data_IF_606973302195
#
_entry.id   IF_606973302195
#
_cell.length_a   1.000
_cell.length_b   1.000
_cell.length_c   1.000
_cell.angle_alpha   90.00
_cell.angle_beta   90.00
_cell.angle_gamma   90.00
#
_symmetry.space_group_name_H-M   'P 1'
#
loop_
_entity.id
_entity.type
_entity.pdbx_description
1 polymer ?
#
# COMPACT_ATOMS: atom_id res chain seq x y z
N UNK A 1 -11.10 7.59 24.35
CA UNK A 1 -9.90 8.00 24.33
C UNK A 1 -8.93 7.50 24.76
N UNK A 2 -8.97 7.63 26.32
CA UNK A 2 -8.24 7.84 27.23
C UNK A 2 -7.50 6.24 27.38
N UNK A 3 -8.04 5.56 27.85
CA UNK A 3 -7.75 4.17 27.84
C UNK A 3 -6.87 4.06 26.48
N UNK A 4 -6.75 4.24 25.17
CA UNK A 4 -5.84 3.64 24.49
C UNK A 4 -4.56 4.68 24.39
N UNK A 5 -4.76 5.53 24.93
CA UNK A 5 -3.72 6.76 25.28
C UNK A 5 -2.56 6.09 26.33
N UNK A 6 -3.24 5.78 27.26
CA UNK A 6 -3.03 4.83 28.72
C UNK A 6 -2.38 3.92 27.92
N UNK A 7 -3.02 2.82 27.52
CA UNK A 7 -2.15 1.79 26.63
C UNK A 7 -1.22 1.33 26.03
N UNK A 8 -1.13 2.71 25.35
CA UNK A 8 0.17 3.20 24.58
C UNK A 8 1.06 3.81 25.60
N UNK A 9 0.66 4.96 26.42
CA UNK A 9 1.93 5.09 27.36
C UNK A 9 2.72 4.10 28.09
N UNK A 10 1.89 2.54 28.39
CA UNK A 10 2.59 1.65 29.45
C UNK A 10 3.50 0.75 28.02
N UNK A 11 2.85 0.60 26.64
CA UNK A 11 3.63 -0.29 25.80
C UNK A 11 5.13 0.66 25.77
N UNK A 12 4.55 2.13 25.50
CA UNK A 12 6.21 2.50 25.30
C UNK A 12 6.99 2.72 26.55
N UNK A 13 6.45 2.65 27.51
CA UNK A 13 7.05 2.06 29.34
C UNK A 13 8.27 0.77 29.12
N UNK A 14 7.11 -0.18 28.38
CA UNK A 14 7.80 -1.54 28.71
C UNK A 14 8.53 -2.07 27.25
N UNK A 15 8.68 -1.43 26.35
CA UNK A 15 8.95 -1.57 25.33
C UNK A 15 10.62 -0.59 24.87
N UNK A 16 10.45 0.86 25.32
CA UNK A 16 11.55 1.58 25.31
C UNK A 16 11.08 2.26 23.84
N UNK A 17 10.13 1.67 23.08
CA UNK A 17 9.90 2.17 21.94
C UNK A 17 9.40 3.48 21.68
N UNK A 18 9.30 4.72 20.84
CA UNK A 18 8.97 5.96 21.11
C UNK A 18 7.59 6.15 19.55
N UNK A 19 6.74 6.63 19.37
CA UNK A 19 5.51 6.96 18.21
C UNK A 19 6.38 7.97 17.64
N UNK A 20 6.32 7.56 16.28
CA UNK A 20 6.71 8.69 15.11
C UNK A 20 5.82 9.36 14.91
N UNK A 21 5.75 10.77 15.43
CA UNK A 21 4.40 12.14 15.06
C UNK A 21 4.49 12.63 13.34
N UNK A 22 5.80 11.83 12.79
CA UNK A 22 5.50 12.21 11.02
C UNK A 22 5.12 11.10 10.37
N UNK A 23 4.73 10.14 11.06
CA UNK A 23 4.70 8.54 10.41
C UNK A 23 2.57 8.27 10.95
N UNK A 24 2.41 9.24 12.08
CA UNK A 24 1.34 9.07 12.97
C UNK A 24 0.41 9.98 12.69
N UNK A 25 -1.15 9.89 12.38
CA UNK A 25 -1.82 10.82 12.11
C UNK A 25 -3.93 9.94 12.26
N UNK A 26 -4.32 11.04 12.30
CA UNK A 26 -5.50 10.41 12.58
C UNK A 26 -6.61 10.48 11.22
N UNK A 27 -7.62 9.65 10.73
CA UNK A 27 -8.34 9.63 9.59
C UNK A 27 -9.48 9.32 10.00
N UNK A 28 -11.00 10.37 9.87
CA UNK A 28 -11.97 10.17 10.07
C UNK A 28 -12.66 8.68 8.87
N UNK A 29 -13.24 8.00 9.94
CA UNK A 29 -14.09 6.18 9.28
C UNK A 29 -15.34 7.09 9.73
N UNK A 30 -16.19 7.69 9.00
CA UNK A 30 -17.93 7.66 9.36
C UNK A 30 -18.00 8.33 10.47
N UNK A 31 -16.75 8.84 11.59
CA UNK A 31 -16.90 10.24 12.24
C UNK A 31 -16.88 11.84 11.67
N UNK A 32 -17.90 12.59 12.80
CA UNK A 32 -18.21 13.99 12.10
C UNK A 32 -16.56 14.53 12.28
N UNK A 33 -15.89 15.74 11.53
CA UNK A 33 -14.57 16.34 11.37
C UNK A 33 -14.54 17.10 12.14
N UNK A 34 -15.28 17.53 13.19
CA UNK A 34 -15.07 18.39 14.65
C UNK A 34 -14.24 17.10 15.62
N UNK A 35 -15.18 16.30 15.87
CA UNK A 35 -14.78 15.49 16.38
C UNK A 35 -13.63 14.77 16.70
N UNK A 36 -13.08 14.50 15.02
CA UNK A 36 -11.89 14.43 14.88
C UNK A 36 -11.00 14.95 15.12
N UNK A 37 -10.75 16.54 14.75
CA UNK A 37 -10.12 17.46 15.23
C UNK A 37 -9.62 17.20 16.09
N UNK A 38 -10.85 17.82 17.28
CA UNK A 38 -10.68 17.58 18.82
C UNK A 38 -9.81 16.23 19.20
N UNK A 39 -10.06 15.11 18.69
CA UNK A 39 -8.89 13.77 18.96
C UNK A 39 -7.18 14.09 18.36
N UNK A 40 -7.19 14.41 17.33
CA UNK A 40 -5.99 14.63 16.71
C UNK A 40 -5.31 16.09 17.38
N UNK A 41 -5.73 16.90 17.93
CA UNK A 41 -5.28 17.63 18.73
C UNK A 41 -5.25 17.33 20.13
N UNK A 42 -6.08 16.59 20.87
CA UNK A 42 -5.60 15.74 22.44
C UNK A 42 -4.78 14.79 22.02
N UNK A 43 -4.75 14.22 20.96
CA UNK A 43 -3.32 13.27 21.00
C UNK A 43 -1.76 13.72 19.98
N UNK A 44 -2.19 15.32 19.83
CA UNK A 44 -0.76 15.72 18.96
C UNK A 44 -0.21 15.23 17.94
N UNK A 45 -1.85 14.47 16.91
CA UNK A 45 -1.16 13.72 15.76
C UNK A 45 -2.16 14.92 14.89
N UNK A 46 -1.51 14.86 13.67
CA UNK A 46 -2.18 15.51 12.26
C UNK A 46 -3.33 14.90 11.68
N UNK A 47 -4.12 15.54 11.16
CA UNK A 47 -5.30 14.77 10.46
C UNK A 47 -4.58 14.56 8.73
N UNK A 48 -5.32 13.38 8.62
CA UNK A 48 -5.13 12.49 7.10
C UNK A 48 -6.73 12.26 6.69
N UNK A 49 -6.51 12.74 5.26
CA UNK A 49 -8.07 12.40 4.58
C UNK A 49 -8.15 10.58 4.65
N UNK A 50 -9.53 10.19 4.67
CA UNK A 50 -9.42 8.80 4.28
C UNK A 50 -9.63 9.03 2.94
N UNK A 51 -9.41 7.79 1.97
CA UNK A 51 -8.51 6.88 2.37
C UNK A 51 -7.55 7.08 2.62
N UNK A 52 -6.71 6.05 2.98
CA UNK A 52 -5.36 5.71 3.53
C UNK A 52 -4.85 4.70 2.81
N UNK A 53 -3.64 4.98 2.53
CA UNK A 53 -2.51 3.58 2.03
C UNK A 53 -2.21 2.72 2.90
N UNK A 54 -2.22 1.67 3.04
CA UNK A 54 -1.94 0.69 4.04
C UNK A 54 -1.11 -0.06 3.53
N UNK A 55 0.39 -0.38 4.02
CA UNK A 55 1.27 -1.70 3.63
C UNK A 55 1.37 -1.51 1.77
N UNK A 56 1.41 -0.16 1.53
CA UNK A 56 1.21 0.10 0.04
C UNK A 56 0.79 -0.23 -0.93
N UNK A 57 -0.62 -1.20 -0.46
CA UNK A 57 -1.58 -1.25 -1.02
C UNK A 57 -2.69 0.00 -1.16
N UNK A 58 -3.05 -0.50 -2.01
CA UNK A 58 -4.29 0.71 -2.87
C UNK A 58 -5.60 0.93 -1.90
N UNK A 59 -5.94 2.05 -0.96
CA UNK A 59 -6.77 1.99 0.05
C UNK A 59 -7.63 0.90 0.41
N UNK A 60 -7.24 0.33 1.29
CA UNK A 60 -7.87 -1.01 1.01
C UNK A 60 -9.97 -0.82 1.57
N UNK A 61 -10.38 0.38 2.24
CA UNK A 61 -11.36 0.60 2.63
C UNK A 61 -12.53 1.26 2.07
N UNK A 62 -11.67 2.27 0.74
CA UNK A 62 -12.71 2.74 0.12
C UNK A 62 -12.49 2.78 -1.79
N UNK A 63 -11.03 2.15 -1.78
CA UNK A 63 -10.93 1.77 -3.36
C UNK A 63 -12.03 0.95 -3.60
N UNK A 64 -12.24 0.72 -5.20
CA UNK A 64 -13.08 0.08 -5.75
C UNK A 64 -12.19 -1.10 -6.50
N UNK A 65 -12.00 -2.21 -6.02
CA UNK A 65 -11.13 -3.19 -6.54
C UNK A 65 -11.69 -3.64 -8.09
N UNK A 66 -13.13 -3.46 -8.30
CA UNK A 66 -13.26 -4.05 -9.69
C UNK A 66 -12.93 -2.69 -10.28
N UNK A 67 -12.69 -1.69 -10.21
CA UNK A 67 -12.28 -0.72 -11.16
C UNK A 67 -10.99 -0.19 -11.48
N UNK A 68 -10.80 -0.13 -13.09
CA UNK A 68 -9.07 0.13 -13.53
C UNK A 68 -8.40 1.13 -12.61
N UNK A 69 -9.28 2.08 -12.10
CA UNK A 69 -7.76 3.12 -11.44
C UNK A 69 -7.63 2.46 -10.28
N UNK A 70 -8.31 1.48 -9.58
CA UNK A 70 -7.69 1.23 -8.12
C UNK A 70 -6.45 -0.01 -8.37
N UNK A 71 -6.10 -0.64 -9.53
CA UNK A 71 -4.90 -0.84 -9.84
C UNK A 71 -3.75 0.35 -10.57
N UNK A 72 -3.83 0.93 -11.13
CA UNK A 72 -3.38 2.02 -12.22
C UNK A 72 -1.86 2.33 -11.17
N UNK A 73 -1.44 2.58 -9.93
CA UNK A 73 -0.38 2.62 -9.08
C UNK A 73 0.57 1.48 -9.32
N UNK A 74 -0.46 0.26 -9.19
CA UNK A 74 0.52 -1.29 -9.06
C UNK A 74 0.94 -1.63 -10.24
N UNK A 75 0.05 -1.37 -11.85
CA UNK A 75 0.35 -1.48 -12.90
C UNK A 75 1.74 -0.80 -13.23
N UNK A 76 1.51 0.50 -12.84
CA UNK A 76 2.49 1.69 -13.49
C UNK A 76 4.54 1.27 -12.18
N UNK A 77 4.27 1.09 -10.59
CA UNK A 77 5.27 0.12 -10.11
C UNK A 77 5.84 -0.52 -11.03
N UNK A 78 5.00 -1.87 -11.36
CA UNK A 78 5.30 -3.13 -12.54
C UNK A 78 6.39 -2.71 -13.66
N UNK A 79 5.57 -1.54 -14.50
CA UNK A 79 5.87 -1.27 -15.51
C UNK A 79 7.51 -0.27 -15.55
N UNK A 80 7.23 0.34 -14.24
CA UNK A 80 8.71 1.01 -13.70
C UNK A 80 10.15 0.24 -13.65
N UNK A 81 9.43 -0.92 -12.83
CA UNK A 81 10.84 -2.10 -12.62
C UNK A 81 11.46 -2.72 -13.56
N UNK A 82 10.39 -3.01 -14.35
CA UNK A 82 10.66 -3.89 -16.12
C UNK A 82 11.30 -2.49 -16.72
N UNK A 83 11.33 -1.63 -16.76
CA UNK A 83 11.97 -0.46 -17.83
C UNK A 83 13.17 -0.19 -17.15
N UNK A 84 13.29 -0.56 -15.76
CA UNK A 84 14.72 -0.52 -15.64
C UNK A 84 15.71 -1.62 -15.56
N UNK A 85 14.73 -2.61 -15.43
CA UNK A 85 15.88 -4.17 -16.00
C UNK A 85 15.95 -4.30 -17.62
N UNK A 86 15.24 -3.68 -18.18
CA UNK A 86 15.20 -3.46 -19.76
C UNK A 86 16.25 -3.12 -20.56
N UNK A 87 17.40 -2.34 -19.78
CA UNK A 87 18.55 -1.72 -20.04
C UNK A 87 19.57 -2.95 -19.59
N UNK A 88 19.75 -4.18 -18.81
CA UNK A 88 20.24 -4.75 -18.36
C UNK A 88 20.14 -6.00 -18.70
N UNK A 89 22.07 -6.23 -19.88
CA UNK A 89 21.90 -7.82 -20.78
C UNK A 89 22.00 -9.04 -19.52
N UNK A 90 20.69 -9.09 -19.29
CA UNK A 90 19.85 -10.61 -18.94
C UNK A 90 20.00 -11.68 -19.76
N UNK A 91 19.99 -12.69 -19.87
CA UNK A 91 19.78 -13.76 -20.61
C UNK A 91 18.29 -13.99 -20.60
N UNK A 92 17.53 -14.73 -21.16
CA UNK A 92 16.52 -15.21 -20.82
C UNK A 92 15.89 -15.99 -19.96
N UNK A 93 16.43 -17.12 -19.14
CA UNK A 93 16.59 -17.46 -18.29
C UNK A 93 16.52 -16.75 -17.19
N UNK A 94 17.10 -15.82 -17.02
CA UNK A 94 17.94 -14.56 -16.20
C UNK A 94 16.93 -14.05 -15.79
N UNK A 95 15.96 -13.12 -16.98
CA UNK A 95 14.93 -12.69 -17.16
C UNK A 95 13.58 -13.09 -15.98
N UNK A 96 13.18 -14.41 -16.52
CA UNK A 96 12.50 -14.95 -15.76
C UNK A 96 12.31 -15.39 -14.35
N UNK A 97 13.63 -15.82 -13.99
CA UNK A 97 14.20 -15.84 -12.47
C UNK A 97 14.41 -14.65 -11.81
N UNK A 98 14.30 -13.26 -12.36
CA UNK A 98 14.74 -12.34 -12.01
C UNK A 98 13.35 -11.57 -11.61
N UNK A 99 12.15 -12.27 -12.87
CA UNK A 99 10.76 -11.76 -12.69
C UNK A 99 10.23 -12.53 -11.53
N UNK A 100 10.20 -13.57 -11.64
CA UNK A 100 9.53 -14.31 -10.38
C UNK A 100 9.82 -14.28 -9.14
N UNK A 101 11.53 -13.92 -8.55
CA UNK A 101 11.96 -13.51 -7.59
C UNK A 101 11.50 -12.28 -6.99
N UNK A 102 11.37 -11.59 -7.76
CA UNK A 102 11.25 -10.21 -7.34
C UNK A 102 9.86 -9.10 -7.94
N UNK A 103 9.22 -9.79 -9.03
CA UNK A 103 7.90 -8.91 -9.38
C UNK A 103 6.64 -9.82 -9.41
N UNK A 104 6.81 -11.09 -9.28
CA UNK A 104 5.33 -12.09 -9.24
C UNK A 104 4.74 -11.86 -7.91
N UNK A 105 5.50 -11.42 -6.90
CA UNK A 105 5.09 -11.40 -5.75
C UNK A 105 4.11 -10.65 -5.38
N UNK A 106 4.29 -8.95 -5.70
CA UNK A 106 3.55 -8.17 -5.75
C UNK A 106 1.89 -8.17 -6.15
N UNK A 107 1.91 -8.55 -7.87
CA UNK A 107 0.34 -8.89 -7.83
C UNK A 107 -0.03 -9.72 -7.22
N UNK A 108 0.55 -11.24 -7.60
CA UNK A 108 -0.08 -12.22 -6.63
C UNK A 108 -0.02 -11.64 -5.25
N UNK A 109 0.17 -10.84 -4.32
CA UNK A 109 -0.29 -10.78 -2.85
C UNK A 109 -1.99 -9.96 -2.88
N UNK A 110 -1.70 -8.58 -4.00
CA UNK A 110 -2.93 -8.30 -3.88
C UNK A 110 -3.90 -8.82 -4.85
N UNK A 111 -3.81 -9.21 -5.68
CA UNK A 111 -5.10 -10.72 -6.45
C UNK A 111 -5.03 -11.48 -5.11
N UNK A 112 -4.18 -11.89 -3.98
CA UNK A 112 -4.90 -12.18 -2.82
C UNK A 112 -6.45 -12.17 -1.89
N UNK A 113 -6.03 -10.39 -2.21
CA UNK A 113 -6.80 -9.69 -1.49
C UNK A 113 -7.58 -8.91 -1.87
N UNK A 114 -8.27 -8.71 -3.40
CA UNK A 114 -8.89 -8.41 -3.91
C UNK A 114 -9.15 -8.50 -5.17
N UNK A 115 -10.07 -8.81 -5.75
CA UNK A 115 -11.09 -9.32 -6.77
C UNK A 115 -10.83 -8.27 -7.99
N UNK A 116 -9.48 -8.40 -9.11
CA UNK A 116 -9.54 -7.83 -10.15
C UNK A 116 -10.46 -7.91 -11.08
N UNK A 117 -10.36 -6.63 -11.95
CA UNK A 117 -10.90 -6.95 -13.77
C UNK A 117 -10.08 -8.24 -14.69
N UNK A 118 -10.63 -9.03 -15.15
CA UNK A 118 -10.27 -9.48 -16.08
C UNK A 118 -9.01 -8.68 -16.61
N UNK A 119 -9.08 -7.41 -17.10
CA UNK A 119 -8.21 -6.45 -17.90
C UNK A 119 -6.83 -6.24 -17.55
N UNK A 120 -7.25 -6.21 -15.79
CA UNK A 120 -5.53 -6.07 -14.92
C UNK A 120 -4.59 -6.89 -15.23
N UNK A 121 -5.15 -8.43 -14.92
CA UNK A 121 -4.45 -9.47 -15.15
C UNK A 121 -3.86 -9.65 -17.09
N UNK A 122 -4.62 -9.14 -17.86
CA UNK A 122 -4.05 -9.22 -18.79
C UNK A 122 -3.09 -8.19 -19.23
N UNK A 123 -3.39 -7.48 -18.51
CA UNK A 123 -2.62 -6.17 -18.79
C UNK A 123 -0.97 -5.97 -17.45
N UNK A 124 -1.21 -7.15 -17.24
CA UNK A 124 0.26 -7.40 -15.96
C UNK A 124 1.15 -8.28 -16.87
N UNK A 125 0.34 -9.77 -17.32
CA UNK A 125 0.73 -10.39 -18.43
C UNK A 125 1.28 -9.91 -19.36
N UNK A 126 1.11 -8.88 -19.96
CA UNK A 126 0.92 -7.96 -21.92
C UNK A 126 2.73 -7.78 -21.29
N UNK A 127 3.07 -6.72 -19.81
CA UNK A 127 3.94 -6.74 -19.45
C UNK A 127 4.95 -7.34 -19.31
N UNK A 128 4.89 -8.53 -18.97
CA UNK A 128 5.45 -9.68 -18.28
C UNK A 128 6.44 -10.09 -20.25
N UNK A 129 5.43 -10.59 -20.69
CA UNK A 129 5.94 -11.05 -21.89
C UNK A 129 6.48 -9.95 -22.94
N UNK A 130 6.34 -8.47 -22.69
CA UNK A 130 7.09 -7.86 -23.42
C UNK A 130 8.15 -7.62 -22.67
N UNK A 131 8.71 -8.16 -21.56
CA UNK A 131 10.16 -8.04 -20.64
C UNK A 131 10.88 -9.29 -21.17
N UNK A 132 10.14 -10.24 -20.86
CA UNK A 132 10.88 -12.13 -21.24
C UNK A 132 11.12 -12.00 -23.13
#
# INVERSE_FOLDING_TARGET
>A
MENLKMAIKLFKMASGLKINPTKSFISPINVDLVRTKETAESWGFTLQNFPIDYLGTPPPLAGKPQSKAFWSNTVEKIHKKLLGWKYTQVSKGGRLTLLNSTLASTPTYLLSLYKAPIQIGKKIERLWRNYL
#
